data_IF_422995095123
#
_entry.id   IF_422995095123
#
_cell.length_a   1.000
_cell.length_b   1.000
_cell.length_c   1.000
_cell.angle_alpha   90.00
_cell.angle_beta   90.00
_cell.angle_gamma   90.00
#
_symmetry.space_group_name_H-M   'P 1'
#
loop_
_entity.id
_entity.type
_entity.pdbx_description
1 polymer ?
#
# COMPACT_ATOMS: atom_id res chain seq x y z
N UNK A 1 16.45 28.59 6.39
CA UNK A 1 15.82 28.76 7.58
C UNK A 1 14.80 27.99 8.41
N UNK A 2 14.40 27.51 7.80
CA UNK A 2 12.84 26.37 8.47
C UNK A 2 13.63 24.96 8.68
N UNK A 3 15.01 24.39 8.60
CA UNK A 3 15.31 23.22 9.33
C UNK A 3 15.86 23.56 10.61
N UNK A 4 16.50 24.46 11.23
CA UNK A 4 16.46 24.78 12.47
C UNK A 4 15.55 24.30 13.40
N UNK A 5 14.39 24.78 13.62
CA UNK A 5 13.42 23.93 14.49
C UNK A 5 13.05 22.79 14.10
N UNK A 6 12.58 21.75 13.23
CA UNK A 6 12.88 20.63 12.76
C UNK A 6 13.68 19.86 13.34
N UNK A 7 14.86 20.00 13.85
CA UNK A 7 16.55 19.52 14.48
C UNK A 7 15.96 19.59 16.03
N UNK A 8 15.36 20.16 17.03
CA UNK A 8 14.89 20.36 18.29
C UNK A 8 14.32 19.25 19.07
N UNK A 9 13.26 18.76 18.97
CA UNK A 9 12.94 17.18 19.21
C UNK A 9 13.36 15.79 18.54
N UNK A 10 14.44 16.38 17.31
CA UNK A 10 15.18 15.13 17.43
C UNK A 10 16.90 15.01 18.50
N UNK A 11 17.09 16.51 18.49
CA UNK A 11 18.15 16.69 19.79
C UNK A 11 17.77 16.18 21.26
N UNK A 12 16.56 16.81 21.63
CA UNK A 12 16.08 16.68 22.60
C UNK A 12 16.08 15.00 22.94
N UNK A 13 15.12 13.69 21.64
CA UNK A 13 15.08 12.56 21.88
C UNK A 13 16.35 12.19 22.08
N UNK A 14 17.55 12.31 21.28
CA UNK A 14 18.94 12.51 21.15
C UNK A 14 19.69 12.44 22.88
N UNK A 15 18.82 13.39 23.27
CA UNK A 15 19.25 14.00 25.21
C UNK A 15 19.11 12.88 26.02
N UNK A 16 17.78 12.31 25.41
CA UNK A 16 17.14 11.03 26.55
C UNK A 16 17.85 9.79 26.63
N UNK A 17 18.42 9.34 25.67
CA UNK A 17 19.20 8.64 25.43
C UNK A 17 20.59 8.42 26.43
N UNK A 18 21.20 9.85 26.78
CA UNK A 18 21.62 10.00 28.15
C UNK A 18 21.58 9.76 29.29
N UNK A 19 20.52 8.95 29.64
CA UNK A 19 19.91 9.05 30.86
C UNK A 19 18.59 7.68 30.79
N UNK A 20 19.43 6.64 30.22
CA UNK A 20 18.29 5.88 29.97
C UNK A 20 18.19 4.91 31.55
N UNK A 21 16.87 4.96 31.51
CA UNK A 21 15.81 4.45 32.42
C UNK A 21 16.12 2.46 32.24
N UNK A 22 16.84 1.99 32.74
CA UNK A 22 16.84 0.94 32.30
C UNK A 22 15.68 -0.36 32.74
N UNK A 23 14.82 -0.13 33.83
CA UNK A 23 13.40 -0.53 33.97
C UNK A 23 12.67 -0.38 32.59
N UNK A 24 12.77 0.62 32.02
CA UNK A 24 11.84 1.33 31.06
C UNK A 24 12.03 0.09 29.30
N UNK A 25 13.83 0.64 29.77
CA UNK A 25 14.19 -0.09 28.52
C UNK A 25 13.82 -2.16 28.14
N UNK A 26 14.05 -2.21 29.95
CA UNK A 26 14.14 -4.10 30.03
C UNK A 26 12.20 -4.81 29.59
N UNK A 27 11.44 -3.83 30.00
CA UNK A 27 9.88 -3.55 29.73
C UNK A 27 9.71 -3.27 28.35
N UNK A 28 10.08 -2.61 27.51
CA UNK A 28 10.18 -2.53 26.17
C UNK A 28 10.60 -3.74 25.52
N UNK A 29 11.69 -4.01 25.67
CA UNK A 29 12.19 -4.94 25.57
C UNK A 29 11.59 -6.73 24.89
N UNK A 30 10.98 -6.84 26.18
CA UNK A 30 10.52 -8.13 26.80
C UNK A 30 8.76 -8.17 25.85
N UNK A 31 7.99 -7.05 26.20
CA UNK A 31 6.55 -6.99 26.30
C UNK A 31 6.52 -6.11 24.64
N UNK A 32 6.82 -4.89 24.26
CA UNK A 32 6.18 -4.29 23.23
C UNK A 32 6.93 -4.44 21.97
N UNK A 33 8.39 -4.40 21.89
CA UNK A 33 9.47 -4.69 20.46
C UNK A 33 9.39 -5.98 19.88
N UNK A 34 9.33 -7.23 20.85
CA UNK A 34 9.01 -8.32 19.65
C UNK A 34 7.26 -8.39 18.88
N UNK A 35 6.39 -7.78 19.95
CA UNK A 35 5.25 -7.64 19.23
C UNK A 35 5.05 -6.76 18.44
N UNK A 36 5.19 -5.15 18.41
CA UNK A 36 5.00 -4.83 17.65
C UNK A 36 6.17 -5.13 16.19
N UNK A 37 6.94 -5.04 16.58
CA UNK A 37 7.88 -5.77 14.99
C UNK A 37 7.24 -7.41 14.73
N UNK A 38 6.79 -8.22 15.21
CA UNK A 38 6.17 -8.81 14.36
C UNK A 38 4.68 -8.22 13.57
N UNK A 39 3.67 -7.70 14.27
CA UNK A 39 2.47 -7.06 13.73
C UNK A 39 2.78 -6.22 12.74
N UNK A 40 4.21 -5.15 12.56
CA UNK A 40 4.62 -4.14 11.83
C UNK A 40 5.20 -5.34 10.24
N UNK A 41 5.76 -6.56 10.64
CA UNK A 41 6.79 -7.15 9.25
C UNK A 41 5.04 -7.79 8.78
N UNK A 42 4.40 -8.40 9.36
CA UNK A 42 2.96 -8.59 8.77
C UNK A 42 2.12 -7.58 7.82
N UNK A 43 2.11 -6.54 8.66
CA UNK A 43 1.07 -5.30 7.97
C UNK A 43 1.83 -5.16 6.63
N UNK A 44 3.28 -4.77 6.64
CA UNK A 44 4.55 -4.96 5.73
C UNK A 44 4.48 -5.55 4.77
N UNK A 45 4.50 -6.66 4.56
CA UNK A 45 4.33 -8.09 3.99
C UNK A 45 3.14 -7.41 3.03
N UNK A 46 1.68 -8.01 4.08
CA UNK A 46 0.77 -7.95 3.36
C UNK A 46 0.62 -6.52 2.44
N UNK A 47 0.87 -5.36 2.91
CA UNK A 47 0.72 -4.61 1.89
C UNK A 47 1.20 -4.24 1.22
N UNK A 48 2.88 -4.39 1.04
CA UNK A 48 3.42 -4.25 -0.02
C UNK A 48 3.71 -5.32 -0.85
N UNK A 49 2.89 -6.88 -0.97
CA UNK A 49 2.71 -7.74 -1.57
C UNK A 49 1.16 -7.41 -2.31
N UNK A 50 0.03 -6.84 -1.62
CA UNK A 50 -1.25 -6.28 -2.00
C UNK A 50 -0.75 -5.41 -3.42
N UNK A 51 -0.36 -4.27 -2.41
CA UNK A 51 -0.24 -2.80 -3.76
C UNK A 51 1.14 -3.60 -4.86
N UNK A 52 1.69 -3.94 -4.61
CA UNK A 52 2.47 -4.59 -5.46
C UNK A 52 1.93 -5.20 -6.79
N UNK A 53 0.82 -6.25 -6.35
CA UNK A 53 -0.07 -7.34 -7.29
C UNK A 53 -0.92 -6.18 -7.87
N UNK A 54 -1.89 -5.38 -7.02
CA UNK A 54 -3.17 -4.79 -7.20
C UNK A 54 -2.41 -3.45 -8.40
N UNK A 55 -1.29 -3.02 -7.95
CA UNK A 55 -0.44 -1.54 -8.73
C UNK A 55 -0.07 -1.95 -10.20
N UNK A 56 0.79 -3.12 -10.08
CA UNK A 56 1.16 -4.02 -10.99
C UNK A 56 0.31 -3.83 -12.28
N UNK A 57 -0.89 -4.64 -11.83
CA UNK A 57 -1.94 -5.48 -12.45
C UNK A 57 -2.98 -4.00 -13.42
N UNK A 58 -2.75 -2.98 -12.46
CA UNK A 58 -3.91 -1.74 -12.75
C UNK A 58 -3.04 -1.29 -14.05
N UNK A 59 -1.34 -1.11 -13.62
CA UNK A 59 -0.47 -0.16 -13.99
C UNK A 59 -0.67 -1.33 -15.77
N UNK A 60 -0.11 -2.40 -16.22
CA UNK A 60 -0.36 -2.94 -17.25
C UNK A 60 -1.61 -3.22 -17.56
N UNK A 61 -2.65 -3.05 -17.42
CA UNK A 61 -4.27 -3.04 -17.55
C UNK A 61 -4.06 -1.39 -18.36
N UNK A 62 -3.83 -0.42 -17.85
CA UNK A 62 -3.78 1.05 -18.16
C UNK A 62 -2.96 0.98 -19.26
N UNK A 63 -1.62 0.48 -19.11
CA UNK A 63 -0.05 0.44 -20.25
C UNK A 63 -0.55 0.08 -21.48
N UNK A 64 -0.81 -1.14 -21.02
CA UNK A 64 -0.88 -2.15 -22.52
C UNK A 64 -2.10 -2.69 -22.93
N UNK A 65 -3.23 -2.17 -22.62
CA UNK A 65 -4.50 -2.66 -23.01
C UNK A 65 -5.14 -0.99 -23.56
N UNK A 66 -6.09 -1.51 -25.24
CA UNK A 66 -6.71 -0.15 -25.25
C UNK A 66 -8.20 -0.60 -25.30
N UNK A 67 -9.32 0.12 -24.16
CA UNK A 67 -10.23 0.09 -23.58
C UNK A 67 -10.92 1.61 -23.65
N UNK A 68 -12.04 1.44 -24.28
CA UNK A 68 -12.92 2.57 -24.38
C UNK A 68 -13.32 2.95 -22.76
N UNK A 69 -13.00 4.86 -22.47
CA UNK A 69 -12.98 5.49 -21.19
C UNK A 69 -11.18 5.35 -20.14
N UNK A 70 -10.51 4.39 -20.87
CA UNK A 70 -8.65 4.28 -20.53
C UNK A 70 -8.91 5.67 -19.55
N UNK A 71 -8.34 6.43 -20.46
CA UNK A 71 -8.36 8.41 -19.97
C UNK A 71 -8.83 8.35 -18.20
N UNK A 72 -10.45 7.88 -18.39
CA UNK A 72 -11.62 8.75 -16.92
C UNK A 72 -10.97 7.54 -16.01
N UNK A 73 -10.80 5.98 -16.51
CA UNK A 73 -9.99 4.76 -15.40
C UNK A 73 -8.76 5.23 -14.78
N UNK A 74 -7.74 5.66 -15.54
CA UNK A 74 -6.37 5.96 -15.21
C UNK A 74 -6.53 7.40 -14.43
N UNK A 75 -7.68 8.15 -14.29
CA UNK A 75 -7.57 9.16 -13.54
C UNK A 75 -8.22 8.96 -12.12
N UNK A 76 -9.54 8.21 -12.14
CA UNK A 76 -10.16 7.33 -11.00
C UNK A 76 -8.92 6.85 -10.26
N UNK A 77 -8.40 6.08 -10.41
CA UNK A 77 -7.22 5.20 -10.34
C UNK A 77 -6.31 6.03 -9.00
N UNK A 78 -6.17 7.36 -9.40
CA UNK A 78 -5.17 8.53 -8.42
C UNK A 78 -5.70 8.88 -7.43
N UNK A 79 -6.98 8.95 -7.60
CA UNK A 79 -8.14 9.39 -6.52
C UNK A 79 -7.89 9.05 -5.08
N UNK A 80 -7.43 7.62 -4.42
CA UNK A 80 -7.03 7.46 -3.50
C UNK A 80 -6.07 8.34 -2.67
N UNK A 81 -4.99 9.01 -3.49
CA UNK A 81 -3.71 9.75 -3.08
C UNK A 81 -4.32 11.12 -2.53
N UNK A 82 -5.56 11.54 -3.27
CA UNK A 82 -5.98 12.99 -2.65
C UNK A 82 -6.54 12.90 -1.46
N UNK A 83 -6.76 12.03 -0.58
CA UNK A 83 -7.23 11.72 0.45
C UNK A 83 -6.15 11.24 1.70
N UNK A 84 -5.87 12.09 3.16
CA UNK A 84 -5.13 10.97 3.43
C UNK A 84 -5.60 9.66 4.07
N UNK A 85 -4.63 9.11 4.38
CA UNK A 85 -4.26 7.60 4.66
C UNK A 85 -5.63 7.46 5.83
N UNK A 86 -5.65 8.01 6.58
CA UNK A 86 -6.24 8.44 7.84
C UNK A 86 -7.97 8.35 7.83
N UNK A 87 -7.91 9.21 6.90
CA UNK A 87 -9.46 9.61 6.40
C UNK A 87 -10.48 8.65 5.94
N UNK A 88 -9.57 7.76 4.67
CA UNK A 88 -10.17 6.62 4.17
C UNK A 88 -10.21 5.49 4.97
N UNK A 89 -9.05 5.29 5.90
CA UNK A 89 -9.06 4.40 7.16
C UNK A 89 -10.41 4.42 7.79
N UNK A 90 -11.27 5.75 8.35
CA UNK A 90 -11.94 5.75 9.44
C UNK A 90 -13.51 5.63 8.11
N UNK A 91 -13.10 6.28 6.73
CA UNK A 91 -14.07 5.82 5.87
C UNK A 91 -14.46 4.92 5.76
N UNK A 92 -13.59 4.12 5.19
CA UNK A 92 -13.69 2.17 4.95
C UNK A 92 -14.30 1.79 6.54
N UNK A 93 -13.81 1.73 7.90
CA UNK A 93 -14.78 1.41 8.77
C UNK A 93 -15.73 1.50 9.13
N UNK A 94 -16.25 2.90 8.42
CA UNK A 94 -17.64 3.25 9.13
C UNK A 94 -18.78 2.73 7.65
N UNK A 95 -18.15 2.64 6.41
CA UNK A 95 -18.41 1.56 5.80
C UNK A 95 -18.77 0.65 5.97
N UNK A 96 -17.55 -0.40 6.02
CA UNK A 96 -17.48 -1.99 6.64
C UNK A 96 -17.79 -2.28 8.00
N UNK A 97 -17.91 -1.49 8.59
CA UNK A 97 -18.43 -1.80 10.23
C UNK A 97 -19.61 -2.42 10.37
N UNK A 98 -19.95 -3.15 11.45
CA UNK A 98 -21.53 -4.26 11.70
C UNK A 98 -22.50 -3.70 11.61
N UNK A 99 -22.26 -2.32 12.03
CA UNK A 99 -23.70 -0.92 12.45
C UNK A 99 -23.55 -0.76 10.92
N UNK A 100 -22.99 -0.12 10.28
CA UNK A 100 -23.05 -0.15 8.57
C UNK A 100 -24.59 -0.04 7.88
N UNK A 101 -25.11 0.72 7.18
CA UNK A 101 -26.20 0.63 6.35
C UNK A 101 -25.71 -0.60 5.38
N UNK A 102 -24.94 -0.43 4.82
CA UNK A 102 -23.85 -1.52 3.63
C UNK A 102 -24.23 -2.90 4.34
N UNK A 103 -23.70 -2.74 5.48
CA UNK A 103 -23.47 -4.13 5.82
C UNK A 103 -24.89 -4.60 6.55
N UNK A 104 -25.74 -4.11 6.70
CA UNK A 104 -27.19 -4.35 7.02
C UNK A 104 -27.70 -4.74 6.07
N UNK A 105 -28.05 -4.08 5.05
CA UNK A 105 -28.19 -4.64 3.62
C UNK A 105 -27.76 -5.87 3.20
N UNK A 106 -26.73 -6.30 3.13
CA UNK A 106 -26.28 -7.07 2.55
C UNK A 106 -26.54 -8.43 3.32
N UNK A 107 -26.32 -8.23 4.83
CA UNK A 107 -27.35 -9.04 5.82
C UNK A 107 -28.46 -10.11 5.66
N UNK A 108 -29.32 -9.01 5.49
CA UNK A 108 -30.52 -9.15 4.87
C UNK A 108 -30.53 -9.77 3.83
N UNK A 109 -29.66 -9.12 2.31
CA UNK A 109 -30.44 -9.74 0.96
C UNK A 109 -29.69 -10.99 0.72
N UNK A 110 -28.60 -11.24 0.94
CA UNK A 110 -27.82 -12.14 0.38
C UNK A 110 -27.36 -12.90 1.92
N UNK A 111 -27.43 -13.05 3.24
CA UNK A 111 -27.14 -13.36 4.36
C UNK A 111 -25.80 -13.45 4.88
N UNK A 112 -25.04 -12.84 4.06
CA UNK A 112 -23.34 -12.99 4.22
C UNK A 112 -23.23 -11.65 5.54
N UNK A 113 -22.74 -12.39 6.55
CA UNK A 113 -21.82 -11.57 7.55
C UNK A 113 -20.16 -11.17 6.32
N UNK A 114 -20.20 -9.78 6.42
CA UNK A 114 -18.80 -8.90 6.17
C UNK A 114 -17.48 -9.63 7.06
N UNK A 115 -16.13 -10.08 7.21
CA UNK A 115 -15.53 -9.91 7.94
C UNK A 115 -15.46 -8.39 8.95
N UNK A 116 -14.84 -8.51 9.95
CA UNK A 116 -14.73 -7.53 11.13
C UNK A 116 -13.98 -6.45 10.35
N UNK A 117 -13.91 -5.59 10.26
CA UNK A 117 -13.03 -4.72 9.46
C UNK A 117 -11.56 -4.56 10.72
N UNK A 118 -12.26 -4.15 11.72
CA UNK A 118 -10.92 -4.01 12.43
C UNK A 118 -10.51 -5.23 12.70
N UNK A 119 -9.12 -5.62 11.66
CA UNK A 119 -8.68 -6.59 12.16
C UNK A 119 -7.27 -6.46 11.42
N UNK A 120 -6.49 -7.18 11.13
CA UNK A 120 -5.20 -7.17 10.71
C UNK A 120 -5.59 -7.40 8.72
N UNK A 121 -6.29 -8.59 8.70
CA UNK A 121 -6.64 -8.19 6.95
C UNK A 121 -7.36 -6.97 6.68
N UNK A 122 -8.56 -6.47 7.35
CA UNK A 122 -8.67 -5.28 7.29
C UNK A 122 -8.05 -3.92 7.10
N UNK A 123 -7.17 -4.36 7.53
CA UNK A 123 -6.04 -2.98 8.15
C UNK A 123 -5.20 -3.51 6.84
N UNK A 124 -4.69 -4.32 6.18
CA UNK A 124 -3.84 -4.52 5.25
C UNK A 124 -4.48 -4.29 3.86
N UNK A 125 -5.63 -4.92 3.62
CA UNK A 125 -6.79 -4.22 2.88
C UNK A 125 -6.80 -3.12 2.31
N UNK A 126 -7.09 -1.82 3.46
CA UNK A 126 -7.21 -0.65 3.64
C UNK A 126 -6.08 0.43 3.39
N UNK A 127 -5.33 -0.09 4.07
CA UNK A 127 -3.67 0.60 3.37
C UNK A 127 -3.39 0.00 1.86
N UNK A 128 -3.67 -1.27 1.40
CA UNK A 128 -3.15 -1.28 0.00
C UNK A 128 -3.99 -0.57 -1.01
N UNK A 129 -5.29 -0.83 -0.86
CA UNK A 129 -6.13 0.02 -1.69
C UNK A 129 -6.03 1.84 -0.95
N UNK A 130 -5.43 2.12 -0.38
CA UNK A 130 -5.18 3.47 -0.34
C UNK A 130 -3.59 3.75 -1.05
N UNK A 131 -2.93 3.08 -1.21
CA UNK A 131 -1.29 3.37 -1.35
C UNK A 131 -0.91 2.45 -2.31
N UNK A 132 -2.25 1.67 -3.16
CA UNK A 132 -1.20 1.04 -4.58
C UNK A 132 -1.40 2.08 -5.55
N UNK A 133 -1.98 3.09 -5.57
CA UNK A 133 -1.64 4.30 -6.78
C UNK A 133 -0.27 4.98 -7.06
N UNK A 134 0.58 4.79 -5.86
CA UNK A 134 2.07 4.70 -5.89
C UNK A 134 2.82 3.63 -6.85
N UNK A 135 2.72 2.64 -6.14
CA UNK A 135 3.08 1.46 -7.23
C UNK A 135 2.43 1.55 -8.80
N UNK A 136 1.25 1.68 -8.99
CA UNK A 136 0.78 2.20 -10.24
C UNK A 136 1.33 2.92 -10.93
N UNK A 137 1.51 4.51 -10.53
CA UNK A 137 1.77 5.60 -10.95
C UNK A 137 3.48 5.15 -11.49
N UNK A 138 4.46 4.43 -11.05
CA UNK A 138 5.58 3.97 -11.10
C UNK A 138 5.97 3.16 -12.30
N UNK A 139 5.03 1.82 -11.73
CA UNK A 139 4.95 1.00 -12.81
C UNK A 139 4.39 1.25 -14.12
N UNK A 140 3.18 2.09 -14.46
CA UNK A 140 2.68 2.51 -15.76
C UNK A 140 3.76 3.53 -16.37
N UNK A 141 4.51 3.99 -16.33
CA UNK A 141 5.35 4.73 -17.00
C UNK A 141 6.34 3.57 -17.42
N UNK A 142 7.23 3.03 -16.12
CA UNK A 142 8.12 1.70 -17.06
C UNK A 142 7.07 0.69 -17.99
N UNK A 143 6.09 0.48 -17.81
CA UNK A 143 5.25 -0.60 -19.13
C UNK A 143 4.86 0.33 -20.31
N UNK A 144 4.60 1.39 -20.16
CA UNK A 144 4.59 2.36 -21.56
C UNK A 144 5.54 2.69 -21.60
N UNK A 145 6.84 2.69 -21.62
CA UNK A 145 8.25 2.92 -21.64
C UNK A 145 8.44 1.54 -22.52
N UNK A 146 9.76 1.50 -21.63
CA UNK A 146 10.59 -0.18 -21.72
C UNK A 146 9.81 -1.46 -21.86
N UNK A 147 9.03 -1.78 -21.02
CA UNK A 147 7.79 -2.27 -21.32
C UNK A 147 7.78 -3.11 -22.72
N UNK A 148 6.89 -1.57 -23.16
CA UNK A 148 6.02 -1.85 -24.78
C UNK A 148 7.35 -2.11 -25.85
N UNK A 149 8.38 -1.48 -25.83
CA UNK A 149 9.09 -1.52 -26.58
C UNK A 149 9.73 -3.05 -26.39
N UNK A 150 9.92 -3.68 -25.31
CA UNK A 150 10.34 -5.24 -25.08
C UNK A 150 9.59 -6.18 -25.65
N UNK A 151 7.93 -6.04 -25.36
CA UNK A 151 7.09 -6.42 -26.05
C UNK A 151 7.10 -6.44 -27.51
N UNK A 152 7.23 -5.42 -27.80
CA UNK A 152 7.21 -5.54 -29.88
C UNK A 152 8.42 -6.12 -29.99
N UNK A 153 9.59 -6.39 -29.74
CA UNK A 153 11.05 -7.11 -29.66
C UNK A 153 10.51 -8.37 -29.84
N UNK A 154 10.17 -8.88 -28.18
CA UNK A 154 9.63 -10.22 -28.06
C UNK A 154 8.70 -10.85 -29.01
N UNK A 155 7.60 -9.58 -29.28
CA UNK A 155 6.68 -10.15 -30.67
C UNK A 155 7.35 -10.59 -32.07
N UNK A 156 8.08 -9.77 -32.45
CA UNK A 156 9.02 -9.85 -33.67
C UNK A 156 9.96 -11.15 -33.68
N UNK A 157 10.32 -11.43 -32.82
CA UNK A 157 10.99 -12.71 -32.32
C UNK A 157 9.80 -14.05 -32.31
N UNK A 158 8.55 -14.16 -32.34
CA UNK A 158 7.55 -14.61 -32.43
C UNK A 158 7.65 -15.34 -31.34
N UNK A 159 6.99 -14.45 -30.06
CA UNK A 159 6.19 -14.85 -28.97
C UNK A 159 5.19 -14.28 -29.19
N UNK A 160 4.53 -15.29 -28.52
CA UNK A 160 2.76 -15.00 -28.05
C UNK A 160 2.74 -13.28 -27.48
N UNK A 161 1.60 -13.06 -27.57
CA UNK A 161 1.19 -11.37 -26.38
C UNK A 161 1.76 -12.37 -24.94
N UNK A 162 1.13 -13.23 -24.41
CA UNK A 162 1.20 -13.57 -23.31
C UNK A 162 2.57 -14.04 -22.60
N UNK A 163 3.32 -14.54 -23.35
CA UNK A 163 4.28 -14.58 -23.21
C UNK A 163 5.43 -13.78 -23.21
N UNK A 164 5.69 -13.19 -24.16
CA UNK A 164 5.97 -11.58 -24.56
C UNK A 164 5.75 -10.70 -23.13
N UNK A 165 4.67 -10.78 -22.75
CA UNK A 165 4.22 -9.53 -20.98
C UNK A 165 5.23 -10.40 -20.09
N UNK A 166 5.25 -11.71 -19.49
CA UNK A 166 5.76 -12.44 -18.52
C UNK A 166 7.21 -12.46 -18.53
N UNK A 167 8.03 -12.77 -20.11
CA UNK A 167 9.58 -13.07 -20.01
C UNK A 167 9.61 -11.34 -20.48
N UNK A 168 9.58 -10.47 -21.30
CA UNK A 168 10.44 -9.40 -21.33
C UNK A 168 9.10 -8.26 -20.65
N UNK A 169 8.35 -7.84 -20.55
CA UNK A 169 7.83 -6.60 -20.18
C UNK A 169 7.73 -6.34 -18.49
N UNK A 170 7.27 -7.30 -18.04
CA UNK A 170 7.30 -7.95 -16.45
C UNK A 170 9.07 -7.70 -15.80
N UNK A 171 9.74 -8.23 -16.40
CA UNK A 171 10.98 -8.23 -16.14
C UNK A 171 11.74 -6.76 -15.71
N UNK A 172 11.26 -5.94 -17.46
CA UNK A 172 11.67 -5.00 -17.36
C UNK A 172 10.95 -3.79 -16.28
N UNK A 173 9.89 -4.08 -15.82
CA UNK A 173 8.98 -3.16 -15.07
C UNK A 173 9.67 -3.41 -13.32
N UNK A 174 10.04 -4.89 -13.27
CA UNK A 174 10.42 -4.84 -11.79
C UNK A 174 11.39 -3.99 -10.93
N UNK A 175 12.46 -3.36 -11.27
CA UNK A 175 12.60 -2.24 -10.33
C UNK A 175 12.02 -1.56 -10.27
N UNK A 176 11.27 -0.67 -11.40
CA UNK A 176 10.31 0.31 -10.87
C UNK A 176 8.97 -0.55 -10.02
N UNK A 177 8.20 -1.31 -9.85
CA UNK A 177 7.64 -2.06 -8.95
C UNK A 177 8.21 -1.58 -7.49
N UNK A 178 9.50 -2.43 -7.83
CA UNK A 178 10.50 -2.16 -6.25
C UNK A 178 10.62 -0.76 -5.85
N UNK A 179 10.64 0.43 -6.51
CA UNK A 179 10.78 1.40 -6.10
C UNK A 179 9.44 1.79 -5.58
N UNK A 180 8.52 1.41 -6.60
CA UNK A 180 6.98 1.62 -5.69
C UNK A 180 6.49 1.23 -4.32
N UNK A 181 6.76 0.02 -4.47
CA UNK A 181 6.57 -1.11 -2.99
C UNK A 181 7.27 -0.38 -2.35
N UNK A 182 8.89 0.00 -2.18
CA UNK A 182 9.68 0.75 -1.04
C UNK A 182 9.20 1.86 -1.01
N UNK A 183 8.56 2.49 -1.53
CA UNK A 183 7.72 3.60 -1.04
C UNK A 183 6.16 3.92 -0.36
N UNK A 184 5.98 2.26 -0.72
CA UNK A 184 4.54 2.01 -0.13
C UNK A 184 4.81 1.29 1.69
N UNK A 185 5.93 1.01 1.30
CA UNK A 185 6.54 0.15 2.89
C UNK A 185 6.80 1.82 3.63
N UNK A 186 7.81 2.48 3.10
CA UNK A 186 8.42 3.98 3.65
C UNK A 186 6.79 4.27 4.16
N UNK A 187 5.77 4.96 3.62
CA UNK A 187 4.80 5.22 3.85
C UNK A 187 3.67 4.76 4.78
N UNK A 188 3.39 3.25 4.37
CA UNK A 188 2.97 2.26 5.85
C UNK A 188 3.92 2.52 7.07
N UNK A 189 5.24 2.71 7.53
CA UNK A 189 6.36 2.65 8.52
C UNK A 189 5.46 4.16 9.16
N UNK A 190 5.22 5.13 8.33
CA UNK A 190 4.89 6.77 8.75
C UNK A 190 3.85 6.46 9.25
N UNK A 191 2.71 5.98 9.08
CA UNK A 191 1.09 6.14 9.17
C UNK A 191 0.58 5.03 10.58
N UNK A 192 0.91 5.94 11.69
CA UNK A 192 0.49 5.85 12.60
C UNK A 192 -1.19 6.01 12.52
N UNK A 193 -1.25 7.25 12.16
CA UNK A 193 -3.26 7.40 12.10
C UNK A 193 -4.11 6.42 11.72
N UNK A 194 -3.76 5.73 10.38
CA UNK A 194 -4.76 4.61 10.07
C UNK A 194 -4.63 3.32 10.89
N UNK A 195 -2.99 3.08 11.31
CA UNK A 195 -2.91 1.86 12.49
C UNK A 195 -3.91 1.78 13.71
N UNK A 196 -3.46 2.93 14.27
CA UNK A 196 -4.68 3.36 15.74
C UNK A 196 -5.95 3.45 15.60
N UNK A 197 -6.40 3.95 14.12
CA UNK A 197 -7.90 3.80 13.59
C UNK A 197 -8.51 2.32 13.71
N UNK A 198 -7.75 1.56 13.53
CA UNK A 198 -7.91 0.20 13.98
C UNK A 198 -8.13 -0.74 15.05
N UNK A 199 -6.76 -0.19 15.88
CA UNK A 199 -6.66 -0.30 17.23
C UNK A 199 -6.08 -1.86 17.16
N UNK A 200 -4.76 -1.39 15.90
CA UNK A 200 -4.09 -2.08 15.74
C UNK A 200 -2.50 -2.26 16.74
N UNK A 201 -1.91 -2.86 17.38
CA UNK A 201 -1.01 -2.67 18.30
C UNK A 201 0.93 -2.99 17.49
#
# INVERSE_FOLDING_TARGET
>A
MLTLPSLVPLLATAGALLRPDVEIIGHLWHYVLPQVAGNTFWLLLGVGLGTAVLGTCLAALVSLCEFPGRRVFSWLLVLPLAMPGYVLAVAFIGLFDYSSPLAGWLRETAGWQLPEIRSRAGLIGVMTLSLYPYVYLVAREAFASQGARAMEAARALGMGPWRAFWRASVPMARPWIAGGVLLVLMETLADFGAVSAFNYD
#
